data_IF_499789784011
#
_entry.id   IF_499789784011
#
_cell.length_a   1.000
_cell.length_b   1.000
_cell.length_c   1.000
_cell.angle_alpha   90.00
_cell.angle_beta   90.00
_cell.angle_gamma   90.00
#
_symmetry.space_group_name_H-M   'P 1'
#
loop_
_entity.id
_entity.type
_entity.pdbx_description
1 polymer ?
#
# COMPACT_ATOMS: atom_id res chain seq x y z
N UNK A 1 19.98 -6.15 -5.47
CA UNK A 1 18.66 -5.29 -5.76
C UNK A 1 17.87 -6.02 -6.86
N UNK A 2 17.23 -7.14 -6.51
CA UNK A 2 16.64 -7.80 -7.61
C UNK A 2 15.49 -6.97 -8.11
N UNK A 3 15.32 -7.09 -9.33
CA UNK A 3 15.25 -6.18 -9.95
C UNK A 3 13.30 -6.39 -10.11
N UNK A 4 13.24 -7.77 -9.91
CA UNK A 4 11.63 -8.56 -9.30
C UNK A 4 10.86 -7.50 -8.65
N UNK A 5 11.85 -7.37 -7.39
CA UNK A 5 11.10 -6.64 -5.92
C UNK A 5 10.70 -5.15 -6.03
N UNK A 6 11.07 -4.90 -7.10
CA UNK A 6 11.16 -3.16 -7.37
C UNK A 6 9.75 -2.68 -8.18
N UNK A 7 9.42 -4.27 -9.04
CA UNK A 7 7.82 -3.85 -9.72
C UNK A 7 6.59 -4.80 -8.94
N UNK A 8 6.89 -5.10 -7.87
CA UNK A 8 5.87 -5.57 -7.04
C UNK A 8 5.27 -4.81 -6.14
N UNK A 9 5.52 -3.58 -6.14
CA UNK A 9 5.12 -2.10 -5.53
C UNK A 9 3.60 -2.02 -5.93
N UNK A 10 2.50 -1.41 -5.39
CA UNK A 10 1.25 -1.00 -5.50
C UNK A 10 0.84 0.74 -4.95
N UNK A 11 0.55 1.35 -5.01
CA UNK A 11 -0.22 2.48 -4.47
C UNK A 11 -1.48 2.04 -3.44
N UNK A 12 -1.35 1.79 -2.43
CA UNK A 12 -2.98 1.58 -1.52
C UNK A 12 -2.68 2.77 -0.03
N UNK A 13 -4.40 2.25 -0.39
CA UNK A 13 -5.22 3.02 1.09
C UNK A 13 -5.00 1.97 2.35
N UNK A 14 -4.13 2.84 3.40
CA UNK A 14 -4.11 2.48 4.53
C UNK A 14 -4.53 3.46 5.48
N UNK A 15 -5.19 2.42 6.93
CA UNK A 15 -4.92 3.62 8.40
C UNK A 15 -3.80 4.74 8.56
N UNK A 16 -4.71 5.65 8.68
CA UNK A 16 -3.26 6.54 8.90
C UNK A 16 -2.39 6.28 10.15
N UNK A 17 -1.50 6.00 9.78
CA UNK A 17 -0.34 5.99 11.26
C UNK A 17 0.85 7.47 11.08
N UNK A 18 2.08 6.83 11.50
CA UNK A 18 3.12 7.74 11.43
C UNK A 18 3.19 7.37 9.65
N UNK A 19 4.20 8.53 9.26
CA UNK A 19 4.00 8.97 7.94
C UNK A 19 5.61 8.74 8.01
N UNK A 20 6.36 7.86 6.80
CA UNK A 20 7.73 7.98 6.62
C UNK A 20 7.96 7.28 4.72
N UNK A 21 8.86 6.67 4.76
CA UNK A 21 9.80 7.07 3.37
C UNK A 21 8.11 5.97 1.91
N UNK A 22 7.46 5.75 2.17
CA UNK A 22 6.95 4.72 1.81
C UNK A 22 5.08 5.62 1.19
N UNK A 23 4.79 6.69 2.34
CA UNK A 23 4.09 7.64 2.55
C UNK A 23 3.71 8.49 0.94
N UNK A 24 2.43 8.56 0.15
CA UNK A 24 2.71 9.61 -0.41
C UNK A 24 1.70 10.48 0.01
N UNK A 25 0.73 9.84 0.86
CA UNK A 25 -0.49 11.39 0.95
C UNK A 25 -0.76 10.92 2.36
N UNK A 26 -1.12 11.84 3.17
CA UNK A 26 -2.28 11.68 4.16
C UNK A 26 -3.48 12.31 4.33
N UNK A 27 -4.69 11.72 5.16
CA UNK A 27 -5.89 12.27 5.14
C UNK A 27 -6.72 12.24 6.28
N UNK A 28 -6.18 12.92 7.41
CA UNK A 28 -6.28 12.81 8.70
C UNK A 28 -7.94 12.95 8.83
N UNK A 29 -8.61 14.16 8.27
CA UNK A 29 -10.27 13.91 7.89
C UNK A 29 -10.56 12.41 7.93
N UNK A 30 -10.24 11.80 7.58
CA UNK A 30 -10.49 10.50 6.86
C UNK A 30 -10.19 9.51 7.96
N UNK A 31 -8.86 9.56 8.40
CA UNK A 31 -7.74 8.35 9.63
C UNK A 31 -7.12 6.96 8.08
N UNK A 32 -7.15 8.06 6.80
CA UNK A 32 -6.44 6.91 6.00
C UNK A 32 -5.08 7.70 5.50
N UNK A 33 -4.80 6.67 4.94
CA UNK A 33 -3.29 7.52 4.07
C UNK A 33 -2.86 6.63 2.80
N UNK A 34 -2.45 7.17 1.72
CA UNK A 34 -2.00 6.31 1.01
C UNK A 34 -0.04 6.00 0.89
N UNK A 35 -0.20 4.63 0.69
CA UNK A 35 1.31 4.23 0.96
C UNK A 35 1.56 3.42 -0.41
N UNK A 36 2.96 3.52 -0.99
CA UNK A 36 3.68 2.46 -1.94
C UNK A 36 4.43 1.33 -1.27
N UNK A 37 3.00 -0.18 -1.38
CA UNK A 37 3.72 -1.20 -0.45
C UNK A 37 4.17 -2.50 -1.41
N UNK A 38 4.45 -3.57 -1.03
CA UNK A 38 4.88 -4.53 -1.94
C UNK A 38 3.58 -5.22 -1.70
N UNK A 39 3.30 -6.15 -2.85
CA UNK A 39 2.45 -7.06 -2.96
C UNK A 39 2.29 -8.07 -1.99
N UNK A 40 3.57 -8.77 -1.77
CA UNK A 40 3.40 -9.53 -0.75
C UNK A 40 3.61 -8.64 0.60
N UNK A 41 3.63 -7.35 0.61
CA UNK A 41 3.76 -7.27 2.14
C UNK A 41 2.70 -5.68 2.70
N UNK A 42 1.18 -6.11 2.09
CA UNK A 42 0.49 -5.32 1.76
C UNK A 42 0.05 -4.71 3.48
N UNK A 43 -0.02 -5.87 4.46
CA UNK A 43 -0.30 -4.69 5.72
C UNK A 43 -2.06 -5.02 5.77
N UNK A 44 -1.91 -4.06 6.59
CA UNK A 44 -3.53 -3.61 7.31
C UNK A 44 -4.14 -2.41 5.88
N UNK A 45 -3.65 -2.48 4.76
CA UNK A 45 -3.89 -1.89 3.62
C UNK A 45 -5.46 -2.65 2.81
N UNK A 46 -6.11 -1.62 2.85
CA UNK A 46 -7.31 -1.89 2.22
C UNK A 46 -7.57 -2.40 0.24
N UNK A 47 -7.57 -3.74 0.50
CA UNK A 47 -7.29 -4.72 -0.56
C UNK A 47 -8.81 -4.82 -1.29
N UNK A 48 -9.06 -3.82 -2.46
CA UNK A 48 -10.73 -4.55 -3.23
C UNK A 48 -10.52 -5.53 -3.85
N UNK A 49 -11.43 -6.46 -3.84
CA UNK A 49 -11.86 -7.76 -4.28
C UNK A 49 -10.99 -7.74 -5.92
N UNK A 50 -11.16 -6.97 -7.17
CA UNK A 50 -10.93 -7.25 -7.99
C UNK A 50 -9.02 -6.89 -7.79
N UNK A 51 -8.24 -6.30 -7.01
CA UNK A 51 -7.35 -6.75 -6.42
C UNK A 51 -6.68 -7.93 -5.69
N UNK A 52 -7.35 -8.18 -5.40
CA UNK A 52 -7.05 -9.35 -4.06
C UNK A 52 -7.31 -11.05 -5.06
N UNK A 53 -8.26 -10.86 -6.47
CA UNK A 53 -8.15 -11.55 -7.78
C UNK A 53 -6.74 -11.58 -8.51
N UNK A 54 -6.07 -10.73 -8.46
CA UNK A 54 -4.05 -10.67 -9.20
C UNK A 54 -3.46 -10.65 -8.03
N UNK A 55 -3.97 -11.17 -6.78
CA UNK A 55 -2.57 -11.62 -5.49
C UNK A 55 -2.49 -12.95 -5.92
N UNK A 56 -3.52 -13.71 -6.32
CA UNK A 56 -3.78 -15.38 -5.94
C UNK A 56 -2.27 -15.62 -7.19
#
# INVERSE_FOLDING_TARGET
>A
MHHRSKVNRRLVVAPLGEAGDRTRATYPELGLMVELRRVEALGDARVPDWMAAALA
#
